data_IF_888074462351
#
_entry.id   IF_888074462351
#
_cell.length_a   1.000
_cell.length_b   1.000
_cell.length_c   1.000
_cell.angle_alpha   90.00
_cell.angle_beta   90.00
_cell.angle_gamma   90.00
#
_symmetry.space_group_name_H-M   'P 1'
#
loop_
_entity.id
_entity.type
_entity.pdbx_description
1 polymer ?
#
# COMPACT_ATOMS: atom_id res chain seq x y z
N UNK A 1 18.65 12.34 7.62
CA UNK A 1 17.66 13.58 6.68
C UNK A 1 17.83 13.37 5.43
N UNK A 2 19.01 12.57 4.65
CA UNK A 2 18.93 13.11 3.54
C UNK A 2 17.94 11.51 2.70
N UNK A 3 17.33 10.68 3.50
CA UNK A 3 16.77 9.44 3.21
C UNK A 3 15.10 10.29 3.43
N UNK A 4 14.91 10.85 4.22
CA UNK A 4 13.70 11.61 4.91
C UNK A 4 12.97 12.72 3.60
N UNK A 5 14.27 12.92 2.67
CA UNK A 5 13.76 13.63 1.71
C UNK A 5 13.49 12.71 0.50
N UNK A 6 14.47 11.86 0.41
CA UNK A 6 13.81 11.03 -0.59
C UNK A 6 12.85 10.26 -0.78
N UNK A 7 12.52 9.64 0.67
CA UNK A 7 11.17 8.70 0.66
C UNK A 7 10.08 9.92 1.06
N UNK A 8 9.84 11.26 0.72
CA UNK A 8 9.14 11.82 0.60
C UNK A 8 8.89 12.65 -0.87
N UNK A 9 9.94 12.72 -1.42
CA UNK A 9 10.09 12.73 -2.85
C UNK A 9 9.39 11.55 -3.73
N UNK A 10 9.77 10.45 -3.55
CA UNK A 10 9.44 9.30 -4.29
C UNK A 10 7.69 8.84 -3.46
N UNK A 11 7.39 9.00 -2.13
CA UNK A 11 5.91 8.54 -1.92
C UNK A 11 4.95 9.85 -2.64
N UNK A 12 5.32 10.79 -3.08
CA UNK A 12 4.89 12.36 -3.36
C UNK A 12 4.58 11.90 -5.28
N UNK A 13 5.59 11.46 -5.72
CA UNK A 13 6.09 11.06 -7.11
C UNK A 13 5.02 9.56 -7.11
N UNK A 14 5.03 8.58 -6.32
CA UNK A 14 3.91 7.45 -6.46
C UNK A 14 2.58 8.06 -6.52
N UNK A 15 2.33 9.02 -5.68
CA UNK A 15 1.05 9.49 -4.95
C UNK A 15 0.37 9.97 -6.16
N UNK A 16 1.63 10.93 -7.10
CA UNK A 16 0.81 12.15 -8.41
C UNK A 16 1.23 10.78 -9.63
N UNK A 17 1.46 9.72 -9.42
CA UNK A 17 1.71 8.57 -10.56
C UNK A 17 -0.11 7.78 -10.40
N UNK A 18 -0.06 7.57 -9.27
CA UNK A 18 -1.78 6.79 -9.33
C UNK A 18 -2.71 8.12 -9.61
N UNK A 19 -2.14 9.18 -9.18
CA UNK A 19 -4.04 9.92 -9.28
C UNK A 19 -3.72 10.43 -10.77
N UNK A 20 -2.66 10.47 -11.59
CA UNK A 20 -2.57 10.40 -13.11
C UNK A 20 -2.75 9.23 -13.51
N UNK A 21 -2.44 8.05 -13.41
CA UNK A 21 -3.21 7.15 -14.13
C UNK A 21 -5.03 6.71 -13.74
N UNK A 22 -5.20 6.89 -12.65
CA UNK A 22 -6.82 7.48 -12.33
C UNK A 22 -7.43 8.10 -13.19
N UNK A 23 -6.96 9.49 -13.48
CA UNK A 23 -7.57 10.31 -14.34
C UNK A 23 -7.76 10.43 -16.02
N UNK A 24 -6.58 9.57 -16.17
CA UNK A 24 -6.50 8.54 -17.16
C UNK A 24 -7.31 7.57 -17.96
N UNK A 25 -7.67 6.98 -16.77
CA UNK A 25 -8.38 5.57 -16.92
C UNK A 25 -9.72 5.81 -17.17
N UNK A 26 -10.43 6.41 -15.70
CA UNK A 26 -11.77 7.17 -15.60
C UNK A 26 -12.38 8.59 -15.47
N UNK A 27 -11.18 9.79 -15.80
CA UNK A 27 -11.68 10.79 -15.66
C UNK A 27 -12.07 11.35 -13.70
N UNK A 28 -13.19 12.00 -13.76
CA UNK A 28 -13.61 12.09 -12.50
C UNK A 28 -14.28 11.11 -11.82
N UNK A 29 -14.60 10.03 -12.64
CA UNK A 29 -15.03 8.97 -11.57
C UNK A 29 -14.20 7.51 -11.57
N UNK A 30 -12.91 7.76 -12.55
CA UNK A 30 -11.74 7.03 -11.68
C UNK A 30 -11.17 7.46 -10.48
N UNK A 31 -11.28 8.65 -10.36
CA UNK A 31 -11.31 9.43 -9.18
C UNK A 31 -11.90 8.46 -8.13
N UNK A 32 -13.02 8.54 -8.08
CA UNK A 32 -13.79 7.80 -6.68
C UNK A 32 -13.39 6.61 -7.07
N UNK A 33 -13.36 6.03 -7.92
CA UNK A 33 -13.04 4.55 -8.28
C UNK A 33 -11.51 4.07 -7.27
N UNK A 34 -10.81 4.85 -7.80
CA UNK A 34 -9.28 4.57 -7.19
C UNK A 34 -9.50 4.94 -5.55
N UNK A 35 -10.05 6.25 -5.38
CA UNK A 35 -10.65 6.25 -3.91
C UNK A 35 -10.97 5.58 -3.04
N UNK A 36 -12.23 4.77 -3.31
CA UNK A 36 -12.26 3.59 -3.00
C UNK A 36 -12.02 2.33 -2.46
N UNK A 37 -11.03 2.17 -4.06
CA UNK A 37 -9.80 0.78 -3.86
C UNK A 37 -8.64 1.22 -2.47
N UNK A 38 -8.28 2.86 -2.88
CA UNK A 38 -7.29 3.21 -1.80
C UNK A 38 -7.92 2.68 -0.65
N UNK A 39 -8.82 3.25 0.01
CA UNK A 39 -9.58 3.20 1.18
C UNK A 39 -9.45 1.81 1.47
N UNK A 40 -10.10 0.96 0.66
CA UNK A 40 -9.96 -0.88 1.06
C UNK A 40 -8.85 -1.35 1.02
N UNK A 41 -7.61 -0.77 0.07
CA UNK A 41 -6.33 -1.02 0.38
C UNK A 41 -6.09 -0.69 1.69
N UNK A 42 -6.04 0.51 2.25
CA UNK A 42 -5.67 1.34 3.44
C UNK A 42 -6.66 0.46 4.63
N UNK A 43 -7.13 0.07 4.83
CA UNK A 43 -8.69 -0.45 5.56
C UNK A 43 -8.00 -1.87 5.95
N UNK A 44 -7.91 -2.76 4.71
CA UNK A 44 -7.65 -4.18 4.53
C UNK A 44 -6.01 -4.53 4.87
N UNK A 45 -5.43 -3.44 4.65
CA UNK A 45 -3.74 -3.60 5.02
C UNK A 45 -3.41 -3.02 6.42
N UNK A 46 -4.15 -2.12 7.26
CA UNK A 46 -4.19 -2.07 8.70
C UNK A 46 -4.99 -3.37 9.25
N UNK A 47 -6.28 -3.39 8.97
CA UNK A 47 -6.66 -4.92 9.62
C UNK A 47 -5.68 -6.41 9.96
N UNK A 48 -5.45 -6.42 8.23
CA UNK A 48 -4.76 -7.29 7.72
C UNK A 48 -3.32 -7.45 7.95
N UNK A 49 -2.61 -6.57 8.50
CA UNK A 49 -1.08 -6.55 8.40
C UNK A 49 -0.10 -7.24 8.80
N UNK A 50 -0.71 -8.23 10.16
CA UNK A 50 -0.33 -9.29 10.43
C UNK A 50 0.01 -10.08 9.39
N UNK A 51 -1.24 -10.83 8.98
CA UNK A 51 -0.86 -12.22 7.64
C UNK A 51 -0.20 -11.48 6.83
N UNK A 52 -0.38 -10.35 6.06
CA UNK A 52 0.20 -9.88 4.97
C UNK A 52 1.46 -9.67 4.72
N UNK A 53 2.09 -8.86 6.34
CA UNK A 53 3.98 -8.91 6.71
C UNK A 53 4.28 -10.75 6.81
N UNK A 54 3.68 -11.49 7.18
CA UNK A 54 3.91 -12.76 7.87
C UNK A 54 4.27 -13.40 6.46
N UNK A 55 3.05 -13.30 5.45
CA UNK A 55 3.29 -13.57 4.01
C UNK A 55 4.43 -12.98 3.25
N UNK A 56 4.33 -12.01 2.99
CA UNK A 56 5.71 -11.33 2.46
C UNK A 56 7.19 -11.77 2.65
N UNK A 57 7.39 -12.11 3.99
CA UNK A 57 8.76 -12.68 4.69
C UNK A 57 8.84 -13.66 4.79
N UNK A 58 7.78 -14.82 4.02
CA UNK A 58 7.57 -16.36 3.81
C UNK A 58 7.42 -16.86 5.33
N UNK A 59 6.86 -16.49 6.21
CA UNK A 59 7.07 -16.55 7.66
C UNK A 59 6.35 -17.93 7.62
N UNK A 60 6.97 -19.01 8.36
CA UNK A 60 6.17 -20.55 8.33
C UNK A 60 5.79 -20.45 9.95
N UNK A 61 4.75 -21.19 10.27
CA UNK A 61 4.40 -21.27 11.55
C UNK A 61 5.33 -22.43 12.35
N UNK A 62 5.96 -21.70 13.32
CA UNK A 62 7.30 -22.26 14.51
C UNK A 62 6.09 -23.06 15.45
N UNK A 63 6.74 -24.19 15.74
CA UNK A 63 5.50 -25.24 16.26
C UNK A 63 6.16 -24.88 18.44
N UNK A 64 5.56 -24.49 19.03
CA UNK A 64 6.05 -24.97 20.39
C UNK A 64 7.40 -24.88 20.79
N UNK A 65 7.75 -26.08 20.03
CA UNK A 65 8.87 -27.26 20.45
C UNK A 65 10.48 -26.44 19.90
N UNK A 66 10.04 -25.67 19.14
CA UNK A 66 11.22 -24.84 18.27
C UNK A 66 11.45 -23.24 18.84
N UNK A 67 10.57 -23.35 19.82
CA UNK A 67 11.16 -21.55 20.46
C UNK A 67 12.19 -21.56 21.71
#
# INVERSE_FOLDING_TARGET
>A
MSNAIKTTVLLGLLTGLLLWIGQWLGGPQGLVIALVFAAVMNFGSYWFADRIVLAMYGARELSEQDA
#
